data_IF_336312748249
#
_entry.id   IF_336312748249
#
_cell.length_a   1.000
_cell.length_b   1.000
_cell.length_c   1.000
_cell.angle_alpha   90.00
_cell.angle_beta   90.00
_cell.angle_gamma   90.00
#
_symmetry.space_group_name_H-M   'P 1'
#
loop_
_entity.id
_entity.type
_entity.pdbx_description
1 polymer ?
#
# COMPACT_ATOMS: atom_id res chain seq x y z
N UNK A 1 -4.51 -5.82 -1.85
CA UNK A 1 -5.08 -5.96 -3.49
C UNK A 1 -5.57 -7.62 -3.42
N UNK A 2 -6.41 -7.77 -4.82
CA UNK A 2 -6.95 -9.19 -4.91
C UNK A 2 -5.66 -10.09 -5.91
N UNK A 3 -5.67 -11.31 -5.06
CA UNK A 3 -4.82 -11.75 -6.16
C UNK A 3 -5.46 -12.46 -7.59
N UNK A 4 -6.63 -12.11 -7.51
CA UNK A 4 -7.30 -12.93 -8.89
C UNK A 4 -7.11 -11.55 -9.88
N UNK A 5 -6.74 -10.46 -9.61
CA UNK A 5 -5.78 -9.40 -10.50
C UNK A 5 -4.36 -10.08 -11.02
N UNK A 6 -3.86 -10.19 -10.29
CA UNK A 6 -2.79 -10.69 -10.93
C UNK A 6 -2.31 -11.92 -11.69
N UNK A 7 -3.28 -13.23 -11.07
CA UNK A 7 -3.61 -14.33 -12.31
C UNK A 7 -3.50 -13.50 -14.04
N UNK A 8 -4.49 -12.58 -14.22
CA UNK A 8 -4.79 -12.04 -15.23
C UNK A 8 -3.29 -11.71 -16.32
N UNK A 9 -2.48 -11.08 -15.30
CA UNK A 9 -1.41 -10.64 -16.03
C UNK A 9 -0.06 -12.11 -15.85
N UNK A 10 -0.43 -12.55 -15.29
CA UNK A 10 0.58 -13.54 -15.12
C UNK A 10 1.23 -14.20 -16.44
N UNK A 11 -0.10 -14.55 -18.09
CA UNK A 11 0.50 -15.22 -18.85
C UNK A 11 1.22 -13.44 -19.92
N UNK A 12 0.55 -12.61 -19.37
CA UNK A 12 1.50 -11.82 -20.52
C UNK A 12 2.48 -11.03 -19.58
N UNK A 13 3.09 -11.03 -18.26
CA UNK A 13 4.09 -10.93 -18.08
C UNK A 13 5.55 -10.63 -19.08
N UNK A 14 6.72 -9.87 -18.60
CA UNK A 14 8.23 -10.50 -19.26
C UNK A 14 8.40 -11.40 -18.31
N UNK A 15 8.24 -11.49 -16.89
CA UNK A 15 8.54 -12.54 -16.36
C UNK A 15 8.10 -12.85 -15.08
N UNK A 16 7.79 -14.26 -14.30
CA UNK A 16 7.33 -14.00 -13.48
C UNK A 16 7.83 -15.02 -12.85
N UNK A 17 7.82 -15.00 -11.23
CA UNK A 17 8.44 -15.37 -10.44
C UNK A 17 7.32 -16.22 -9.09
N UNK A 18 7.37 -17.53 -9.26
CA UNK A 18 6.52 -17.74 -7.55
C UNK A 18 7.06 -17.35 -6.26
N UNK A 19 6.32 -16.68 -5.41
CA UNK A 19 7.17 -16.65 -3.83
C UNK A 19 7.78 -18.01 -3.30
N UNK A 20 7.14 -19.11 -3.60
CA UNK A 20 7.84 -20.47 -3.52
C UNK A 20 9.66 -20.69 -4.15
N UNK A 21 9.43 -20.69 -5.55
CA UNK A 21 10.82 -20.57 -6.20
C UNK A 21 11.73 -19.63 -6.20
N UNK A 22 11.27 -18.47 -5.47
CA UNK A 22 12.44 -17.17 -4.83
C UNK A 22 12.66 -17.63 -3.69
N UNK A 23 11.78 -17.87 -2.58
CA UNK A 23 12.00 -18.18 -1.13
C UNK A 23 12.54 -19.52 -0.82
N UNK A 24 12.26 -20.31 -1.94
CA UNK A 24 12.86 -22.11 -1.51
C UNK A 24 11.69 -22.39 -0.33
N UNK A 25 10.38 -22.00 -0.32
CA UNK A 25 9.11 -22.36 0.69
C UNK A 25 8.21 -22.07 0.29
N UNK A 26 6.82 -22.34 0.39
CA UNK A 26 5.78 -21.51 0.26
C UNK A 26 4.96 -21.11 1.49
N UNK A 27 6.00 -21.42 3.29
CA UNK A 27 5.86 -20.68 3.98
C UNK A 27 6.28 -19.37 4.42
N UNK A 28 5.66 -18.25 4.56
CA UNK A 28 5.89 -17.15 4.69
C UNK A 28 7.24 -16.64 5.87
N UNK A 29 6.56 -17.51 7.19
CA UNK A 29 7.16 -17.20 8.33
C UNK A 29 8.93 -18.12 8.31
N UNK A 30 8.93 -19.48 7.34
CA UNK A 30 10.14 -20.04 7.33
C UNK A 30 11.36 -18.95 6.61
N UNK A 31 10.79 -17.67 6.06
CA UNK A 31 12.00 -16.95 5.63
C UNK A 31 12.57 -16.27 6.73
N UNK A 32 13.89 -17.01 7.17
CA UNK A 32 14.87 -16.04 7.84
C UNK A 32 15.68 -15.20 7.02
N UNK A 33 16.88 -14.87 7.55
CA UNK A 33 17.62 -14.04 6.86
C UNK A 33 18.68 -13.86 5.50
N UNK A 34 19.25 -15.30 6.04
CA UNK A 34 19.36 -16.02 4.86
C UNK A 34 18.20 -16.40 3.75
N UNK A 35 17.40 -16.43 3.49
CA UNK A 35 16.47 -16.49 2.57
C UNK A 35 16.16 -15.49 1.90
N UNK A 36 15.71 -14.33 2.89
CA UNK A 36 15.76 -13.11 2.69
C UNK A 36 16.74 -12.43 1.34
N UNK A 37 18.07 -12.92 2.29
CA UNK A 37 19.21 -12.01 0.92
C UNK A 37 19.10 -12.88 0.04
N UNK A 38 18.82 -14.05 -0.27
CA UNK A 38 18.71 -14.74 -1.17
C UNK A 38 17.51 -14.63 -2.74
N UNK A 39 16.40 -14.32 -2.01
CA UNK A 39 15.35 -13.57 -2.36
C UNK A 39 15.66 -11.91 -3.09
N UNK A 40 16.01 -11.34 -2.34
CA UNK A 40 16.99 -10.37 -2.86
C UNK A 40 17.92 -10.14 -4.22
N UNK A 41 18.73 -10.85 -3.79
CA UNK A 41 19.59 -11.28 -5.03
C UNK A 41 19.41 -12.11 -6.07
N UNK A 42 18.18 -12.92 -6.26
CA UNK A 42 17.42 -13.69 -7.21
C UNK A 42 16.53 -12.56 -7.95
N UNK A 43 15.80 -11.43 -7.31
CA UNK A 43 15.24 -10.42 -7.73
C UNK A 43 16.00 -9.26 -8.02
N UNK A 44 17.14 -8.75 -7.56
CA UNK A 44 18.03 -8.26 -8.29
C UNK A 44 18.45 -8.60 -9.82
N UNK A 45 18.92 -10.32 -9.74
CA UNK A 45 19.38 -10.86 -10.82
C UNK A 45 18.15 -10.59 -11.77
N UNK A 46 17.35 -11.04 -11.87
CA UNK A 46 16.16 -10.91 -12.77
C UNK A 46 16.19 -9.60 -13.32
N UNK A 47 15.98 -8.43 -12.36
CA UNK A 47 15.66 -6.97 -12.67
C UNK A 47 16.92 -6.14 -13.52
N UNK A 48 17.87 -7.01 -13.11
CA UNK A 48 18.98 -6.52 -13.64
C UNK A 48 18.95 -6.90 -15.35
N UNK A 49 19.35 -8.36 -15.33
CA UNK A 49 19.18 -9.12 -16.55
C UNK A 49 17.51 -8.40 -17.72
N UNK A 50 16.54 -8.04 -17.23
CA UNK A 50 15.62 -7.61 -18.20
C UNK A 50 15.75 -6.02 -17.96
N UNK A 51 16.15 -5.35 -17.39
CA UNK A 51 16.49 -4.12 -17.85
C UNK A 51 17.89 -4.20 -18.71
N UNK A 52 18.62 -4.63 -18.78
CA UNK A 52 19.53 -4.68 -19.78
C UNK A 52 19.43 -5.32 -20.82
N UNK A 53 18.43 -6.06 -21.41
CA UNK A 53 17.68 -6.68 -22.35
C UNK A 53 16.79 -5.25 -22.88
N UNK A 54 16.16 -4.77 -21.82
CA UNK A 54 14.97 -3.91 -22.74
C UNK A 54 15.40 -2.29 -22.07
N UNK A 55 16.66 -1.85 -22.35
CA UNK A 55 17.06 -0.56 -21.13
C UNK A 55 16.39 0.85 -21.65
N UNK A 56 15.62 1.07 -23.05
CA UNK A 56 14.29 2.12 -22.88
C UNK A 56 12.93 1.97 -22.74
N UNK A 57 12.44 0.53 -22.26
CA UNK A 57 11.15 0.22 -21.70
C UNK A 57 10.69 0.70 -20.60
N UNK A 58 10.09 0.83 -20.11
CA UNK A 58 9.29 1.09 -18.76
C UNK A 58 9.41 -0.46 -18.39
N UNK A 59 9.75 -1.02 -17.50
CA UNK A 59 9.22 -2.11 -16.55
C UNK A 59 8.93 -2.10 -14.96
N UNK A 60 7.75 -2.42 -14.61
CA UNK A 60 7.16 -2.17 -13.07
C UNK A 60 7.55 -3.65 -12.66
N UNK A 61 8.20 -3.78 -11.43
CA UNK A 61 7.69 -4.83 -10.57
C UNK A 61 6.73 -4.64 -9.94
N UNK A 62 5.44 -6.03 -10.07
CA UNK A 62 4.13 -6.25 -9.30
C UNK A 62 4.16 -7.24 -8.17
N UNK A 63 3.78 -7.02 -7.05
CA UNK A 63 3.64 -8.09 -6.24
C UNK A 63 2.37 -8.73 -6.01
N UNK A 64 2.31 -9.87 -5.72
CA UNK A 64 0.93 -10.57 -5.20
C UNK A 64 1.58 -11.42 -3.83
N UNK A 65 0.71 -12.36 -3.41
CA UNK A 65 0.73 -12.81 -2.45
C UNK A 65 1.10 -14.11 -2.93
N UNK A 66 1.32 -14.79 -4.23
CA UNK A 66 1.74 -15.85 -5.03
C UNK A 66 2.93 -15.48 -5.13
N UNK A 67 3.61 -14.53 -5.86
CA UNK A 67 4.64 -14.13 -6.32
C UNK A 67 5.07 -12.44 -7.17
N UNK A 68 5.95 -12.71 -7.92
CA UNK A 68 6.37 -11.24 -8.90
C UNK A 68 6.31 -11.38 -9.85
N UNK A 69 5.81 -10.18 -10.49
CA UNK A 69 5.72 -10.01 -11.96
C UNK A 69 6.43 -8.37 -12.36
N UNK A 70 7.19 -8.90 -13.54
CA UNK A 70 7.65 -7.60 -14.35
C UNK A 70 6.82 -7.58 -15.71
N UNK A 71 6.43 -6.44 -15.55
CA UNK A 71 4.88 -5.74 -16.54
C UNK A 71 6.02 -4.44 -17.17
N UNK A 72 5.32 -4.92 -18.87
CA UNK A 72 5.80 -3.95 -19.77
C UNK A 72 4.91 -2.57 -19.47
N UNK A 73 5.62 -1.58 -19.94
CA UNK A 73 3.79 -0.25 -19.75
C UNK A 73 2.76 -0.58 -20.03
N UNK A 74 2.71 -1.90 -21.19
CA UNK A 74 1.15 -1.55 -21.52
C UNK A 74 0.51 -2.42 -21.14
N UNK A 75 1.06 -3.37 -19.86
CA UNK A 75 0.46 -4.17 -18.81
C UNK A 75 0.08 -3.57 -17.88
N UNK A 76 1.48 -2.66 -17.58
CA UNK A 76 1.39 -1.95 -16.37
C UNK A 76 0.26 -0.63 -16.33
N UNK A 77 -0.05 -0.17 -17.55
CA UNK A 77 -1.17 0.94 -17.32
C UNK A 77 -2.25 0.02 -17.34
N UNK A 78 -3.10 -1.26 -17.73
CA UNK A 78 -3.48 -2.08 -17.68
C UNK A 78 -3.88 -2.50 -15.95
N UNK A 79 -3.27 -2.71 -15.46
CA UNK A 79 -2.54 -3.13 -14.44
C UNK A 79 -3.71 -1.96 -13.46
N UNK A 80 -2.60 -0.94 -13.05
CA UNK A 80 -2.84 0.48 -12.57
C UNK A 80 -4.34 1.49 -13.23
N UNK A 81 -5.05 1.25 -13.99
CA UNK A 81 -6.17 1.09 -14.00
C UNK A 81 -7.31 0.17 -13.19
N UNK A 82 -6.60 -1.24 -13.59
CA UNK A 82 -7.67 -2.27 -12.29
C UNK A 82 -7.38 -1.85 -10.91
N UNK A 83 -6.35 -1.80 -10.92
CA UNK A 83 -6.04 -0.80 -9.21
C UNK A 83 -6.79 0.60 -8.92
N UNK A 84 -6.53 1.22 -9.32
CA UNK A 84 -7.30 2.43 -9.52
C UNK A 84 -8.67 2.02 -9.13
N UNK A 85 -9.74 1.53 -9.88
CA UNK A 85 -11.13 0.60 -9.79
C UNK A 85 -10.92 0.37 -8.35
N UNK A 86 -10.14 -0.42 -7.77
CA UNK A 86 -10.59 -1.36 -6.76
C UNK A 86 -10.39 -0.43 -5.67
N UNK A 87 -8.93 0.45 -5.65
CA UNK A 87 -8.66 1.77 -4.50
C UNK A 87 -10.38 2.53 -4.54
N UNK A 88 -10.85 2.81 -5.46
CA UNK A 88 -11.98 3.86 -5.93
C UNK A 88 -13.32 2.85 -5.28
N UNK A 89 -13.28 1.76 -4.90
CA UNK A 89 -14.21 0.54 -4.55
C UNK A 89 -13.91 0.97 -3.31
N UNK A 90 -12.61 1.03 -2.40
CA UNK A 90 -12.36 0.72 -1.17
C UNK A 90 -12.99 2.18 -0.45
N UNK A 91 -12.59 3.55 -1.36
CA UNK A 91 -13.52 4.55 -0.62
C UNK A 91 -14.98 4.48 -0.31
N UNK A 92 -15.87 3.87 -1.28
CA UNK A 92 -17.05 3.91 -0.99
C UNK A 92 -17.54 2.67 -0.38
N UNK A 93 -17.04 1.76 -0.43
CA UNK A 93 -17.45 0.20 0.71
C UNK A 93 -16.52 0.08 1.82
N UNK A 94 -15.48 0.96 2.02
CA UNK A 94 -14.29 0.56 2.79
C UNK A 94 -13.69 -0.93 2.66
N UNK A 95 -12.41 -1.14 3.47
CA UNK A 95 -11.77 -2.84 3.38
C UNK A 95 -13.09 -3.08 4.32
N UNK A 96 -13.03 -4.88 4.03
CA UNK A 96 -13.54 -6.00 4.81
C UNK A 96 -13.08 -5.45 6.90
N UNK A 97 -14.00 -5.50 7.28
CA UNK A 97 -13.66 -5.31 8.76
C UNK A 97 -13.49 -6.23 9.22
N UNK A 98 -12.05 -6.69 10.42
CA UNK A 98 -11.41 -7.64 10.68
C UNK A 98 -12.64 -8.36 11.98
N UNK A 99 -13.49 -7.51 12.29
CA UNK A 99 -14.94 -8.12 12.81
C UNK A 99 -15.67 -9.53 12.50
N UNK A 100 -15.74 -9.35 11.04
CA UNK A 100 -16.17 -10.33 10.17
C UNK A 100 -14.90 -11.44 9.80
N UNK A 101 -14.36 -11.22 10.06
CA UNK A 101 -13.45 -12.63 10.00
C UNK A 101 -13.17 -12.93 10.76
N UNK A 102 -13.06 -14.78 10.67
CA UNK A 102 -12.57 -16.11 11.81
C UNK A 102 -10.98 -15.78 11.31
N UNK A 103 -10.94 -16.42 13.00
CA UNK A 103 -9.55 -16.74 13.49
C UNK A 103 -8.34 -17.08 11.81
N UNK A 104 -9.30 -18.10 11.22
CA UNK A 104 -8.72 -18.41 10.44
C UNK A 104 -8.45 -17.72 9.15
N UNK A 105 -9.49 -16.70 8.75
CA UNK A 105 -9.48 -15.98 7.75
C UNK A 105 -8.20 -14.77 7.90
N UNK A 106 -7.84 -14.10 9.24
CA UNK A 106 -6.96 -13.28 9.59
C UNK A 106 -5.90 -14.25 9.67
N UNK A 107 -5.64 -15.14 10.05
CA UNK A 107 -4.34 -15.89 9.57
C UNK A 107 -3.79 -15.60 8.38
N UNK A 108 -4.81 -16.22 7.54
CA UNK A 108 -4.69 -16.45 6.38
C UNK A 108 -4.33 -15.08 5.46
N UNK A 109 -5.03 -13.77 5.88
CA UNK A 109 -4.56 -12.18 5.55
C UNK A 109 -3.49 -12.06 6.09
N UNK A 110 -2.82 -12.52 7.24
CA UNK A 110 -1.80 -12.09 7.81
C UNK A 110 -0.56 -13.35 6.93
N UNK A 111 -0.55 -13.85 6.46
CA UNK A 111 0.44 -14.69 5.45
C UNK A 111 0.14 -14.18 4.37
N UNK A 112 -0.74 -13.85 3.62
CA UNK A 112 -0.51 -13.05 2.58
C UNK A 112 0.16 -11.80 2.56
N UNK A 113 -0.49 -11.06 3.71
CA UNK A 113 0.42 -9.83 3.51
C UNK A 113 2.06 -9.89 4.15
N UNK A 114 2.48 -11.14 4.80
CA UNK A 114 3.88 -11.37 4.81
C UNK A 114 4.61 -11.70 3.76
N UNK A 115 3.91 -12.29 3.31
CA UNK A 115 4.37 -12.80 1.39
C UNK A 115 4.87 -11.56 0.70
N UNK A 116 3.53 -10.88 0.69
CA UNK A 116 3.86 -9.30 -0.20
C UNK A 116 4.86 -8.67 0.13
N UNK A 117 4.79 -8.33 1.95
CA UNK A 117 5.76 -7.79 2.51
C UNK A 117 7.38 -7.96 1.98
N UNK A 118 7.31 -9.36 1.98
CA UNK A 118 9.15 -10.27 1.65
C UNK A 118 9.45 -9.84 0.47
N UNK A 119 8.54 -9.90 -0.14
CA UNK A 119 8.93 -9.46 -1.98
C UNK A 119 9.02 -7.99 -2.37
N UNK A 120 8.17 -7.43 -1.60
CA UNK A 120 8.03 -5.59 -1.91
C UNK A 120 9.37 -5.26 -1.02
N UNK A 121 9.67 -5.57 0.43
CA UNK A 121 10.96 -4.90 0.89
C UNK A 121 12.16 -5.73 0.67
N UNK A 122 12.60 -6.93 -0.39
CA UNK A 122 13.68 -7.29 -1.23
C UNK A 122 13.49 -6.74 -2.62
N UNK A 123 12.41 -6.54 -2.88
CA UNK A 123 12.62 -5.43 -4.35
C UNK A 123 12.52 -4.31 -4.30
N UNK A 124 12.24 -3.92 -3.38
CA UNK A 124 12.71 -2.18 -2.91
C UNK A 124 14.24 -1.83 -2.72
N UNK A 125 14.78 -2.77 -1.94
CA UNK A 125 16.38 -2.78 -2.09
C UNK A 125 17.03 -2.94 -3.39
N UNK A 126 16.51 -3.54 -4.53
CA UNK A 126 17.17 -3.96 -5.18
C UNK A 126 16.36 -2.35 -6.59
N UNK A 127 15.44 -1.62 -5.86
CA UNK A 127 15.16 -0.29 -6.86
C UNK A 127 16.08 0.59 -5.98
N UNK A 128 16.39 0.58 -4.90
CA UNK A 128 17.04 1.84 -4.17
C UNK A 128 18.58 1.35 -4.61
N UNK A 129 18.90 0.35 -4.88
CA UNK A 129 20.74 0.19 -5.91
C UNK A 129 20.43 0.52 -6.85
N UNK A 130 19.17 0.46 -8.01
CA UNK A 130 19.38 1.14 -9.38
C UNK A 130 18.83 2.52 -9.10
N UNK A 131 18.59 3.40 -8.20
CA UNK A 131 18.10 4.19 -8.31
C UNK A 131 19.17 5.37 -7.46
N UNK A 132 20.25 4.91 -7.14
CA UNK A 132 21.11 5.30 -5.82
C UNK A 132 21.23 6.99 -6.24
N UNK A 133 22.06 6.81 -7.74
CA UNK A 133 22.44 8.35 -8.41
C UNK A 133 21.83 8.69 -7.91
N UNK A 134 20.04 8.99 -8.67
CA UNK A 134 19.24 9.78 -9.05
C UNK A 134 18.95 10.50 -7.53
N UNK A 135 18.78 9.42 -6.30
CA UNK A 135 18.04 9.76 -5.25
C UNK A 135 19.23 10.54 -4.47
N UNK A 136 20.23 10.42 -4.41
CA UNK A 136 21.45 11.32 -4.26
C UNK A 136 21.70 11.23 -2.52
N UNK A 137 20.98 12.13 -1.78
CA UNK A 137 20.99 12.30 0.07
C UNK A 137 20.48 11.10 0.55
N UNK A 138 18.91 11.60 -0.41
CA UNK A 138 17.75 10.42 0.03
C UNK A 138 17.80 9.03 -0.14
N UNK A 139 18.66 8.41 -0.48
CA UNK A 139 19.04 7.22 -1.06
C UNK A 139 18.90 6.75 0.89
N UNK A 140 19.95 7.54 1.41
CA UNK A 140 20.75 6.99 2.87
C UNK A 140 19.31 6.96 3.66
N UNK A 141 18.63 7.83 3.54
CA UNK A 141 17.14 7.92 4.51
C UNK A 141 16.28 6.83 4.20
N UNK A 142 16.23 6.65 3.09
CA UNK A 142 15.17 5.19 2.41
C UNK A 142 15.60 4.00 2.75
N UNK A 143 16.98 3.95 2.93
CA UNK A 143 17.83 2.62 2.89
C UNK A 143 17.57 2.02 4.53
N UNK A 144 17.27 3.18 5.38
CA UNK A 144 17.27 2.92 6.95
C UNK A 144 15.56 2.75 6.70
N UNK A 145 14.54 3.16 6.25
CA UNK A 145 13.47 2.72 6.22
C UNK A 145 13.13 1.62 6.23
N UNK A 146 13.84 1.22 4.84
CA UNK A 146 13.86 -0.62 4.23
C UNK A 146 14.33 -1.37 5.01
N UNK A 147 15.53 -1.10 6.04
CA UNK A 147 15.98 -1.38 6.80
C UNK A 147 15.01 -2.08 7.89
N UNK A 148 14.45 -1.10 8.32
CA UNK A 148 13.28 -1.05 9.67
C UNK A 148 11.90 -1.75 9.26
N UNK A 149 11.45 -1.85 7.99
CA UNK A 149 10.57 -2.41 7.31
C UNK A 149 11.18 -4.01 7.40
N UNK A 150 12.08 -4.61 7.11
CA UNK A 150 12.52 -5.69 6.91
C UNK A 150 12.52 -6.47 8.44
N UNK A 151 13.28 -5.78 9.20
CA UNK A 151 12.72 -5.67 10.70
C UNK A 151 11.50 -6.13 11.12
N UNK A 152 10.65 -5.17 10.83
CA UNK A 152 9.61 -5.88 11.21
C UNK A 152 8.65 -6.69 10.73
N UNK A 153 8.87 -7.43 9.26
CA UNK A 153 8.93 -8.63 8.59
C UNK A 153 9.22 -9.78 9.38
N UNK A 154 10.67 -9.79 9.96
CA UNK A 154 11.43 -10.72 10.99
C UNK A 154 10.37 -10.86 12.15
N UNK A 155 10.02 -9.95 13.22
CA UNK A 155 9.51 -10.22 14.02
C UNK A 155 8.00 -10.56 13.52
N UNK A 156 7.46 -10.42 12.48
CA UNK A 156 5.76 -10.85 12.21
C UNK A 156 6.01 -12.08 11.71
N UNK A 157 7.08 -12.50 10.93
CA UNK A 157 7.47 -13.95 11.11
C UNK A 157 7.50 -14.89 12.02
N UNK A 158 8.66 -14.81 12.73
CA UNK A 158 8.61 -14.88 14.27
C UNK A 158 7.21 -15.67 15.13
N UNK A 159 6.36 -14.40 14.93
CA UNK A 159 5.27 -14.31 15.76
C UNK A 159 4.57 -15.50 15.60
N UNK A 160 4.25 -15.79 14.22
CA UNK A 160 3.71 -16.42 13.29
C UNK A 160 4.52 -18.17 13.98
N UNK A 161 5.57 -18.26 13.63
CA UNK A 161 6.17 -19.39 14.20
C UNK A 161 6.17 -19.83 15.83
N UNK A 162 6.48 -18.97 16.98
CA UNK A 162 6.08 -18.99 17.98
C UNK A 162 4.74 -19.39 18.25
N UNK A 163 3.74 -18.74 17.61
CA UNK A 163 2.17 -19.01 17.79
C UNK A 163 2.05 -20.47 16.97
N UNK A 164 2.34 -21.47 16.19
CA UNK A 164 2.27 -22.16 15.37
C UNK A 164 0.67 -22.88 15.49
N UNK A 165 1.49 -23.57 17.21
CA UNK A 165 0.27 -24.86 17.74
C UNK A 165 -0.73 -23.88 17.79
N UNK A 166 -1.45 -22.68 18.11
CA UNK A 166 -2.41 -22.49 18.91
C UNK A 166 -3.17 -21.58 17.71
N UNK A 167 -2.12 -21.67 16.25
CA UNK A 167 -2.95 -21.14 15.41
C UNK A 167 -3.31 -22.65 14.19
N UNK A 168 -3.10 -23.59 14.50
CA UNK A 168 -3.18 -24.57 14.28
C UNK A 168 -4.62 -25.05 14.23
N UNK A 169 -5.04 -24.78 15.88
CA UNK A 169 -6.43 -25.00 16.27
C UNK A 169 -7.23 -24.28 15.47
N UNK A 170 -6.96 -22.65 15.39
CA UNK A 170 -7.58 -21.59 14.68
C UNK A 170 -8.20 -22.54 13.44
N UNK A 171 -7.71 -23.39 12.92
CA UNK A 171 -7.94 -24.10 11.39
C UNK A 171 -8.70 -25.00 11.33
N UNK A 172 -8.67 -25.31 12.51
CA UNK A 172 -9.88 -26.81 13.19
C UNK A 172 -11.63 -26.46 12.36
N UNK A 173 -12.29 -26.79 11.79
CA UNK A 173 -13.51 -26.75 10.94
C UNK A 173 -14.58 -26.55 12.08
N UNK A 174 -14.73 -27.04 13.45
CA UNK A 174 -15.25 -26.94 14.17
C UNK A 174 -15.38 -25.39 15.37
N UNK A 175 -13.80 -24.85 15.12
CA UNK A 175 -13.32 -23.34 15.34
C UNK A 175 -14.03 -22.43 14.05
N UNK A 176 -13.77 -22.53 12.97
CA UNK A 176 -14.16 -22.34 11.90
C UNK A 176 -15.35 -21.90 12.05
N UNK A 177 -16.36 -22.64 12.16
CA UNK A 177 -17.95 -22.54 11.90
C UNK A 177 -18.57 -21.88 13.13
N UNK A 178 -17.40 -22.34 14.61
CA UNK A 178 -18.55 -21.81 15.77
C UNK A 178 -18.08 -19.85 15.73
N UNK A 179 -16.79 -19.47 15.26
CA UNK A 179 -16.70 -18.48 14.90
C UNK A 179 -17.83 -17.87 13.43
N UNK A 180 -17.77 -18.65 12.21
CA UNK A 180 -18.38 -17.94 11.71
C UNK A 180 -19.78 -17.72 12.13
N UNK A 181 -20.50 -18.76 13.07
CA UNK A 181 -22.36 -18.30 13.39
C UNK A 181 -21.51 -17.35 14.85
N UNK A 182 -21.07 -16.68 15.32
CA UNK A 182 -20.97 -15.92 15.81
C UNK A 182 -21.23 -14.99 15.10
N UNK A 183 -20.46 -14.87 13.94
CA UNK A 183 -19.87 -13.34 13.56
C UNK A 183 -21.45 -13.16 12.17
N UNK A 184 -22.02 -13.78 12.17
CA UNK A 184 -23.21 -14.48 11.51
C UNK A 184 -24.84 -13.62 12.60
N UNK A 185 -24.33 -14.06 13.29
CA UNK A 185 -25.12 -13.48 14.85
C UNK A 185 -25.02 -12.40 14.93
N UNK A 186 -23.68 -11.86 14.60
CA UNK A 186 -23.03 -10.11 15.16
C UNK A 186 -24.22 -9.84 13.91
N UNK A 187 -23.75 -10.16 12.78
CA UNK A 187 -24.33 -9.58 11.30
C UNK A 187 -25.73 -9.36 11.76
N UNK A 188 -26.83 -10.42 12.00
CA UNK A 188 -28.23 -9.83 11.84
C UNK A 188 -28.20 -9.15 13.53
N UNK A 189 -27.60 -8.95 13.93
CA UNK A 189 -28.33 -7.93 15.54
C UNK A 189 -27.76 -6.72 14.95
N UNK A 190 -26.63 -6.80 14.26
CA UNK A 190 -26.30 -4.88 13.55
C UNK A 190 -27.14 -4.74 12.37
N UNK A 191 -27.66 -5.47 12.01
CA UNK A 191 -28.82 -5.63 10.41
C UNK A 191 -28.23 -5.38 9.38
N UNK A 192 -26.81 -6.41 9.21
CA UNK A 192 -26.40 -6.15 8.04
C UNK A 192 -26.96 -7.24 7.69
N UNK A 193 -27.47 -8.22 7.68
CA UNK A 193 -28.39 -9.35 6.70
C UNK A 193 -29.61 -10.06 7.89
N UNK A 194 -30.59 -10.06 7.21
CA UNK A 194 -31.72 -10.47 7.62
C UNK A 194 -31.99 -11.88 7.62
N UNK A 195 -32.85 -12.53 8.42
CA UNK A 195 -32.76 -13.79 8.42
C UNK A 195 -33.57 -14.75 7.47
N UNK A 196 -34.41 -13.83 6.57
CA UNK A 196 -35.11 -14.01 5.56
C UNK A 196 -33.96 -14.37 4.13
N UNK A 197 -33.09 -13.46 4.24
CA UNK A 197 -32.12 -13.94 3.25
C UNK A 197 -30.84 -14.74 3.57
N UNK A 198 -30.74 -15.22 4.52
CA UNK A 198 -30.48 -16.50 5.36
C UNK A 198 -30.73 -18.07 5.19
N UNK A 199 -32.09 -18.09 5.32
CA UNK A 199 -33.14 -19.03 5.13
C UNK A 199 -32.94 -19.91 6.77
N UNK A 200 -32.94 -19.12 7.55
CA UNK A 200 -32.42 -19.90 8.69
C UNK A 200 -33.15 -18.66 10.24
N UNK A 201 -33.00 -19.14 11.12
CA UNK A 201 -33.80 -17.86 12.04
C UNK A 201 -31.86 -18.36 13.32
N UNK A 202 -32.05 -16.81 13.62
CA UNK A 202 -31.27 -16.92 15.02
C UNK A 202 -31.24 -17.65 15.90
N UNK A 203 -32.44 -18.30 16.66
CA UNK A 203 -32.75 -19.11 17.47
C UNK A 203 -31.84 -20.29 17.17
N UNK A 204 -32.47 -20.78 15.55
CA UNK A 204 -31.16 -21.97 14.92
C UNK A 204 -30.02 -21.75 15.37
N UNK A 205 -29.04 -20.49 14.83
CA UNK A 205 -28.04 -20.30 14.72
C UNK A 205 -27.71 -20.37 16.18
N UNK A 206 -28.31 -20.47 17.18
CA UNK A 206 -27.96 -20.15 18.62
C UNK A 206 -27.96 -21.84 19.25
N UNK A 207 -28.71 -22.42 18.63
CA UNK A 207 -28.95 -23.84 19.06
C UNK A 207 -27.49 -24.79 18.29
N UNK A 208 -27.08 -24.26 16.93
CA UNK A 208 -26.26 -24.68 16.27
C UNK A 208 -24.26 -24.47 17.12
N UNK A 209 -24.48 -23.20 18.04
CA UNK A 209 -23.44 -22.65 19.08
C UNK A 209 -23.41 -23.96 20.08
N UNK A 210 -24.69 -24.02 20.54
CA UNK A 210 -24.70 -25.43 21.58
C UNK A 210 -23.64 -26.56 21.61
N UNK A 211 -24.14 -26.88 20.00
CA UNK A 211 -23.47 -28.04 19.41
C UNK A 211 -22.16 -28.03 19.11
N UNK A 212 -21.64 -26.94 18.72
CA UNK A 212 -19.85 -26.15 18.17
C UNK A 212 -19.33 -26.46 19.29
N UNK A 213 -19.99 -25.99 20.89
CA UNK A 213 -18.88 -25.06 21.87
C UNK A 213 -18.61 -26.37 21.96
N UNK A 214 -19.74 -27.52 22.64
CA UNK A 214 -19.41 -28.82 23.14
C UNK A 214 -18.30 -29.57 22.28
N UNK A 215 -17.98 -29.85 20.75
CA UNK A 215 -17.18 -30.21 20.27
C UNK A 215 -15.66 -29.45 20.41
N UNK A 216 -15.70 -27.59 20.22
CA UNK A 216 -14.71 -27.29 20.12
C UNK A 216 -13.78 -27.71 21.58
N UNK A 217 -14.89 -27.91 23.09
CA UNK A 217 -14.18 -28.19 23.96
C UNK A 217 -13.57 -29.84 24.14
N UNK A 218 -14.13 -30.22 23.76
CA UNK A 218 -13.82 -31.84 23.23
C UNK A 218 -12.55 -31.92 23.00
N UNK A 219 -12.04 -30.91 21.37
CA UNK A 219 -10.44 -30.68 21.17
C UNK A 219 -9.63 -29.66 22.01
N UNK A 220 -10.71 -28.84 22.59
CA UNK A 220 -9.40 -27.72 23.32
C UNK A 220 -10.11 -27.85 24.70
N UNK A 221 -10.35 -27.62 25.58
CA UNK A 221 -11.08 -27.28 26.87
C UNK A 221 -10.94 -25.86 26.93
N UNK A 222 -9.82 -25.03 27.31
CA UNK A 222 -9.94 -23.64 27.07
C UNK A 222 -9.98 -22.69 25.78
N UNK A 223 -10.58 -23.53 24.62
CA UNK A 223 -10.40 -22.78 23.17
C UNK A 223 -10.77 -21.30 23.29
N UNK A 224 -12.35 -21.31 23.88
CA UNK A 224 -12.34 -19.98 23.92
C UNK A 224 -11.33 -18.81 24.10
N UNK A 225 -10.55 -18.83 25.45
CA UNK A 225 -9.47 -18.45 26.08
C UNK A 225 -8.61 -18.29 24.62
N UNK A 226 -7.91 -18.95 24.41
CA UNK A 226 -6.67 -19.47 23.00
C UNK A 226 -7.42 -18.87 22.16
N UNK A 227 -8.71 -18.77 21.73
CA UNK A 227 -9.02 -18.34 20.30
C UNK A 227 -8.77 -16.61 20.11
N UNK A 228 -9.46 -16.16 21.87
CA UNK A 228 -9.33 -15.02 21.82
C UNK A 228 -8.37 -14.24 21.72
N UNK A 229 -7.23 -15.20 22.72
CA UNK A 229 -5.91 -14.13 22.26
C UNK A 229 -5.25 -14.63 20.83
N UNK A 230 -5.27 -15.37 20.10
CA UNK A 230 -4.54 -15.68 18.88
C UNK A 230 -5.25 -14.82 18.17
N UNK A 231 -6.69 -14.35 18.17
CA UNK A 231 -7.13 -13.36 17.32
C UNK A 231 -7.04 -11.79 17.33
N UNK A 232 -6.85 -11.70 18.45
CA UNK A 232 -6.48 -10.31 18.82
C UNK A 232 -4.95 -10.11 18.62
N UNK A 233 -4.03 -11.18 18.23
CA UNK A 233 -2.38 -11.11 18.55
C UNK A 233 -2.65 -10.97 16.64
N UNK A 234 -3.02 -11.54 16.00
CA UNK A 234 -3.50 -11.53 13.94
C UNK A 234 -3.78 -10.45 14.01
N UNK A 235 -4.86 -9.77 14.49
CA UNK A 235 -5.76 -8.20 14.36
C UNK A 235 -4.01 -7.49 14.55
N UNK A 236 -3.73 -7.38 15.68
CA UNK A 236 -2.99 -6.40 15.63
C UNK A 236 -1.61 -6.47 14.93
N UNK A 237 -0.52 -7.94 14.47
CA UNK A 237 0.04 -8.36 13.56
C UNK A 237 -0.23 -7.87 11.87
N UNK A 238 -1.57 -8.12 11.87
CA UNK A 238 -2.45 -7.95 10.19
C UNK A 238 -2.34 -6.02 10.46
N UNK A 239 -2.85 -5.37 10.92
CA UNK A 239 -2.63 -3.99 11.38
C UNK A 239 -1.44 -3.52 11.36
N UNK A 240 0.09 -3.87 12.32
CA UNK A 240 1.35 -3.66 12.05
C UNK A 240 2.13 -4.25 10.58
N UNK A 241 1.34 -5.20 10.09
CA UNK A 241 1.93 -4.91 8.65
C UNK A 241 1.73 -4.14 7.18
N UNK A 242 -0.15 -4.16 7.79
CA UNK A 242 -0.91 -3.43 6.49
C UNK A 242 0.20 -1.53 6.80
N UNK A 243 0.08 -0.67 8.04
CA UNK A 243 0.97 0.38 8.16
C UNK A 243 2.27 0.19 8.11
N UNK A 244 3.04 -0.93 7.72
CA UNK A 244 4.13 -0.94 7.23
C UNK A 244 4.54 -1.43 5.62
N UNK A 245 2.99 -1.69 5.20
CA UNK A 245 3.03 -1.21 3.82
C UNK A 245 2.57 0.28 3.14
N UNK A 246 2.04 0.81 3.76
CA UNK A 246 1.70 2.02 3.51
C UNK A 246 3.06 2.70 4.16
N UNK A 247 3.43 2.76 4.76
CA UNK A 247 4.60 3.85 5.27
C UNK A 247 5.59 3.36 4.03
N UNK A 248 6.14 1.80 3.73
CA UNK A 248 7.04 1.52 2.47
C UNK A 248 6.48 2.45 1.06
N UNK A 249 5.41 2.20 0.80
CA UNK A 249 4.63 3.25 -0.57
C UNK A 249 4.64 4.53 -0.45
N UNK A 250 4.40 5.14 0.68
CA UNK A 250 4.51 6.38 0.78
C UNK A 250 6.02 7.28 0.67
N UNK A 251 6.87 6.16 1.11
CA UNK A 251 8.10 6.97 1.20
C UNK A 251 8.75 6.50 -0.51
N UNK A 252 8.72 5.51 -0.81
CA UNK A 252 8.49 5.69 -2.58
C UNK A 252 8.04 6.86 -3.31
N UNK A 253 6.69 7.18 -3.58
CA UNK A 253 5.98 8.38 -3.96
C UNK A 253 6.63 9.78 -3.54
N UNK A 254 7.25 9.61 -2.53
CA UNK A 254 7.67 11.11 -1.94
C UNK A 254 9.55 10.78 -2.79
N UNK A 255 9.97 9.60 -2.62
CA UNK A 255 11.19 9.60 -3.54
C UNK A 255 11.43 10.24 -5.15
N UNK A 256 9.93 9.33 -5.36
CA UNK A 256 9.40 9.91 -6.96
C UNK A 256 9.45 11.22 -7.25
N UNK A 257 8.32 11.75 -6.53
CA UNK A 257 8.09 13.44 -6.58
C UNK A 257 9.52 13.89 -6.61
N UNK A 258 10.49 13.80 -5.06
CA UNK A 258 11.68 14.05 -5.34
C UNK A 258 12.75 14.17 -6.21
N UNK A 259 12.97 13.36 -7.28
CA UNK A 259 13.57 13.10 -8.02
C UNK A 259 13.29 13.73 -9.46
N UNK A 260 11.20 14.65 -9.34
CA UNK A 260 11.20 14.84 -10.43
C UNK A 260 10.64 14.09 -11.41
N UNK A 261 11.49 13.81 -12.16
CA UNK A 261 11.24 13.05 -13.21
C UNK A 261 11.82 11.56 -13.27
N UNK A 262 11.16 10.62 -12.72
CA UNK A 262 11.69 9.04 -12.49
C UNK A 262 13.10 8.98 -14.01
N UNK A 263 13.42 8.31 -14.33
CA UNK A 263 14.28 7.75 -14.98
C UNK A 263 13.42 6.67 -15.65
N UNK A 264 13.78 6.51 -17.41
CA UNK A 264 13.68 6.04 -18.04
C UNK A 264 13.33 4.54 -17.36
N UNK A 265 12.34 4.00 -17.27
CA UNK A 265 12.07 2.67 -17.16
C UNK A 265 11.35 2.53 -15.23
N UNK A 266 11.39 3.83 -14.63
CA UNK A 266 10.75 3.66 -13.26
C UNK A 266 9.54 4.94 -13.41
N UNK A 267 9.23 5.30 -14.27
CA UNK A 267 7.76 6.38 -14.10
C UNK A 267 6.67 5.41 -13.62
N UNK A 268 6.44 4.12 -14.48
CA UNK A 268 5.32 3.73 -13.65
C UNK A 268 5.71 3.19 -12.73
N UNK A 269 6.48 2.65 -12.18
CA UNK A 269 6.65 2.55 -10.84
C UNK A 269 6.73 3.60 -9.69
N UNK A 270 6.79 4.73 -10.60
CA UNK A 270 6.10 6.01 -9.49
C UNK A 270 4.51 6.34 -9.54
N UNK A 271 3.55 5.76 -10.78
CA UNK A 271 2.12 6.06 -10.76
C UNK A 271 1.91 5.27 -10.31
N UNK A 272 2.45 3.89 -9.56
CA UNK A 272 2.00 2.65 -8.91
C UNK A 272 2.02 2.98 -7.66
N UNK A 273 3.02 3.73 -7.06
CA UNK A 273 3.21 4.57 -5.41
C UNK A 273 2.33 5.31 -4.72
N UNK A 274 2.18 5.99 -5.71
CA UNK A 274 0.80 6.71 -5.32
C UNK A 274 -0.53 5.81 -5.15
N UNK A 275 -1.08 5.20 -6.15
CA UNK A 275 -2.15 4.13 -6.27
C UNK A 275 -2.29 3.12 -5.04
N UNK A 276 -1.00 2.70 -4.90
CA UNK A 276 -0.55 1.68 -3.47
C UNK A 276 -0.63 2.80 -2.25
N UNK A 277 -0.48 3.55 -2.21
CA UNK A 277 -0.37 4.62 -0.65
C UNK A 277 -2.18 4.94 -1.00
N UNK A 278 -2.16 5.19 -1.61
CA UNK A 278 -4.01 5.52 -1.81
C UNK A 278 -4.67 4.38 -1.10
N UNK A 279 -5.06 2.81 -1.49
CA UNK A 279 -5.11 1.60 -1.38
C UNK A 279 -5.20 1.93 0.24
N UNK A 280 -3.32 1.11 0.45
CA UNK A 280 -2.97 1.10 1.53
C UNK A 280 -3.56 2.30 2.97
N UNK A 281 -3.76 3.93 2.40
CA UNK A 281 -4.41 4.28 3.55
C UNK A 281 -5.79 4.16 4.14
N UNK A 282 -6.71 3.60 2.79
CA UNK A 282 -7.60 3.60 3.24
C UNK A 282 -7.95 1.76 4.14
N UNK A 283 -7.04 1.05 4.20
CA UNK A 283 -6.95 -0.16 4.91
C UNK A 283 -6.32 0.34 6.20
N UNK A 284 -5.65 0.96 6.36
CA UNK A 284 -5.01 1.57 7.66
C UNK A 284 -5.91 2.53 8.54
N UNK A 285 -6.37 3.21 7.61
CA UNK A 285 -7.73 4.62 8.09
C UNK A 285 -8.60 3.53 9.12
N UNK A 286 -9.39 2.54 8.34
CA UNK A 286 -10.41 1.60 8.74
C UNK A 286 -9.88 0.93 9.49
N UNK A 287 -8.83 0.41 10.01
CA UNK A 287 -8.15 -0.34 11.17
C UNK A 287 -7.89 0.45 12.12
N UNK A 288 -7.71 1.84 12.50
CA UNK A 288 -7.36 2.54 13.51
C UNK A 288 -9.03 2.72 14.12
N UNK A 289 -9.71 3.25 12.97
CA UNK A 289 -11.57 3.34 13.19
C UNK A 289 -11.34 2.12 14.51
N UNK A 290 -11.87 0.82 13.68
CA UNK A 290 -11.99 -0.26 13.72
C UNK A 290 -11.55 -0.88 15.38
N UNK A 291 -10.01 -0.93 15.24
CA UNK A 291 -9.49 -1.48 16.58
C UNK A 291 -8.93 -0.31 17.88
N UNK A 292 -9.26 1.10 16.86
CA UNK A 292 -8.52 1.96 17.92
C UNK A 292 -7.31 2.40 17.16
N UNK A 293 -6.94 3.81 18.31
CA UNK A 293 -5.65 3.70 17.20
C UNK A 293 -3.90 3.12 17.96
N UNK A 294 -3.18 3.03 17.32
CA UNK A 294 -1.77 2.67 17.19
C UNK A 294 -0.87 3.63 17.03
N UNK A 295 0.28 3.48 17.54
CA UNK A 295 1.16 4.69 17.35
C UNK A 295 1.96 4.17 16.08
N UNK A 296 1.87 2.98 15.60
CA UNK A 296 1.84 2.59 14.04
C UNK A 296 1.00 3.13 13.42
N UNK A 297 -0.01 2.63 13.41
CA UNK A 297 -1.09 3.34 12.42
C UNK A 297 -1.28 4.79 12.13
N UNK A 298 -0.93 5.46 13.40
CA UNK A 298 -0.82 6.96 13.42
C UNK A 298 0.17 7.56 12.39
N UNK A 299 1.66 6.98 12.88
CA UNK A 299 2.94 7.19 12.32
C UNK A 299 2.36 6.79 10.92
N UNK A 300 2.21 5.64 9.88
CA UNK A 300 1.81 5.28 8.41
C UNK A 300 0.88 6.37 8.21
N UNK A 301 -0.28 6.30 8.75
CA UNK A 301 -0.90 7.91 8.22
C UNK A 301 -0.15 9.12 7.89
N UNK A 302 0.63 9.36 8.90
CA UNK A 302 1.54 10.91 8.96
C UNK A 302 2.20 10.85 7.82
N UNK A 303 2.83 9.55 7.63
CA UNK A 303 3.89 9.54 6.68
C UNK A 303 3.05 9.64 5.24
N UNK A 304 1.66 8.95 5.15
CA UNK A 304 1.61 9.40 4.15
C UNK A 304 0.54 10.40 3.41
N UNK A 305 0.38 11.11 4.67
CA UNK A 305 0.09 12.78 3.96
C UNK A 305 0.92 13.58 3.75
N UNK A 306 2.27 13.44 4.66
CA UNK A 306 3.61 14.40 4.29
C UNK A 306 3.49 13.64 2.86
N UNK A 307 3.67 12.54 2.41
CA UNK A 307 4.14 12.24 1.10
C UNK A 307 3.01 12.63 -0.01
N UNK A 308 2.11 12.65 0.16
CA UNK A 308 0.80 13.23 -0.62
C UNK A 308 0.88 15.19 -0.73
N UNK A 309 1.03 15.69 0.01
CA UNK A 309 1.08 16.91 0.67
C UNK A 309 2.81 17.38 0.04
N UNK A 310 3.49 16.88 -0.34
CA UNK A 310 4.61 17.40 -0.83
C UNK A 310 4.82 16.76 -1.93
N UNK A 311 4.21 15.58 -2.47
CA UNK A 311 4.04 15.59 -4.10
C UNK A 311 3.51 16.58 -4.49
N UNK A 312 2.07 16.68 -4.07
CA UNK A 312 1.14 17.82 -4.59
C UNK A 312 2.20 19.55 -4.58
N UNK A 313 2.53 19.98 -3.92
CA UNK A 313 3.37 21.19 -4.06
C UNK A 313 4.69 20.72 -4.69
N UNK A 314 5.26 20.05 -4.94
CA UNK A 314 6.44 19.78 -5.93
C UNK A 314 5.83 20.16 -7.62
N UNK A 315 4.67 19.34 -7.42
CA UNK A 315 3.97 19.17 -9.05
C UNK A 315 3.24 20.26 -9.03
N UNK A 316 2.51 21.36 -8.30
CA UNK A 316 2.35 22.55 -8.14
C UNK A 316 3.42 23.45 -8.25
N UNK A 317 4.61 23.19 -8.23
CA UNK A 317 5.64 23.99 -8.52
C UNK A 317 5.72 23.83 -9.81
N UNK A 318 6.37 22.89 -10.50
CA UNK A 318 6.65 22.32 -11.37
C UNK A 318 5.86 22.97 -12.82
N UNK A 319 4.36 22.50 -12.56
CA UNK A 319 3.17 24.08 -13.34
C UNK A 319 3.35 24.95 -13.76
N UNK A 320 3.76 25.44 -12.40
CA UNK A 320 4.03 27.06 -12.44
C UNK A 320 4.87 27.46 -13.38
N UNK A 321 6.41 27.06 -13.18
CA UNK A 321 7.56 27.09 -13.79
C UNK A 321 7.51 26.97 -15.65
N UNK A 322 6.88 25.86 -16.05
CA UNK A 322 6.46 25.04 -16.85
C UNK A 322 5.55 26.41 -17.51
N UNK A 323 4.21 26.76 -17.30
CA UNK A 323 4.14 27.80 -17.21
C UNK A 323 4.58 28.93 -17.39
N UNK A 324 5.51 29.63 -16.77
CA UNK A 324 6.39 30.49 -16.91
C UNK A 324 6.98 30.53 -17.70
N UNK A 325 7.72 29.25 -18.33
CA UNK A 325 8.69 29.43 -19.62
C UNK A 325 7.81 29.56 -20.95
N UNK A 326 6.40 28.88 -20.92
CA UNK A 326 5.32 28.89 -22.07
C UNK A 326 4.39 30.53 -22.38
N UNK A 327 5.06 31.24 -21.53
CA UNK A 327 4.33 32.77 -21.50
C UNK A 327 5.39 33.47 -21.69
N UNK A 328 5.40 34.91 -22.55
CA UNK A 328 6.44 35.70 -22.61
C UNK A 328 6.44 36.52 -21.69
N UNK A 329 7.99 37.31 -21.56
CA UNK A 329 7.76 38.53 -20.27
C UNK A 329 6.22 39.38 -20.68
N UNK A 330 5.72 39.62 -21.67
CA UNK A 330 4.96 40.56 -21.93
C UNK A 330 3.58 39.66 -21.21
N UNK A 331 3.00 38.85 -21.82
CA UNK A 331 2.08 38.14 -21.05
C UNK A 331 1.98 37.82 -19.37
N UNK A 332 3.27 37.52 -19.12
CA UNK A 332 3.67 37.56 -17.81
C UNK A 332 3.47 39.15 -16.66
N UNK A 333 3.73 39.99 -17.70
CA UNK A 333 3.25 41.45 -17.04
C UNK A 333 1.59 41.82 -17.25
N UNK A 334 1.13 41.54 -18.15
CA UNK A 334 -0.50 41.64 -18.19
C UNK A 334 -0.97 40.98 -17.10
N UNK A 335 -0.56 39.64 -17.29
CA UNK A 335 -1.40 38.94 -16.21
C UNK A 335 -0.94 39.94 -14.81
N UNK A 336 -0.20 39.97 -14.51
CA UNK A 336 0.00 40.74 -13.42
C UNK A 336 -0.72 42.25 -13.16
N UNK A 337 -0.81 42.61 -13.88
CA UNK A 337 -1.42 44.08 -13.64
C UNK A 337 -3.17 44.10 -14.49
N UNK A 338 -3.49 42.77 -13.76
CA UNK A 338 -4.75 42.44 -14.08
C UNK A 338 -5.70 43.26 -15.23
N UNK A 339 -5.17 43.54 -16.58
CA UNK A 339 -5.94 43.73 -17.58
C UNK A 339 -6.50 42.40 -18.39
N UNK A 340 -7.45 42.13 -18.78
CA UNK A 340 -8.09 41.14 -19.39
C UNK A 340 -7.48 41.14 -20.68
N UNK A 341 -7.04 39.89 -20.90
CA UNK A 341 -6.37 39.12 -22.26
C UNK A 341 -8.03 39.21 -22.84
N UNK A 342 -8.03 39.63 -23.88
CA UNK A 342 -9.28 39.42 -24.91
C UNK A 342 -9.50 37.97 -25.35
N UNK A 343 -10.44 37.74 -24.92
CA UNK A 343 -11.41 36.33 -24.93
C UNK A 343 -11.23 35.36 -26.21
N UNK A 344 -10.60 35.74 -27.30
CA UNK A 344 -11.15 35.08 -28.82
C UNK A 344 -9.16 34.18 -28.97
N UNK A 345 -8.43 33.76 -28.21
CA UNK A 345 -7.74 32.82 -28.25
C UNK A 345 -7.26 31.91 -26.74
N UNK A 346 -8.02 31.68 -25.67
CA UNK A 346 -7.95 31.11 -24.72
C UNK A 346 -9.02 30.05 -24.06
N UNK A 347 -9.16 29.03 -25.03
CA UNK A 347 -9.92 27.89 -24.25
C UNK A 347 -8.62 27.58 -23.21
N UNK A 348 -8.99 26.77 -22.06
CA UNK A 348 -7.97 26.52 -21.05
C UNK A 348 -7.08 27.45 -20.71
N UNK A 349 -7.27 28.39 -19.58
CA UNK A 349 -6.58 28.67 -18.50
C UNK A 349 -7.29 29.34 -17.17
N UNK A 350 -7.79 27.96 -16.13
CA UNK A 350 -6.80 28.80 -14.71
C UNK A 350 -7.39 29.41 -14.04
N UNK A 351 -8.35 28.92 -12.96
CA UNK A 351 -8.87 30.46 -11.83
C UNK A 351 -7.61 29.94 -10.30
N UNK A 352 -6.82 30.97 -10.75
CA UNK A 352 -5.74 31.30 -10.07
C UNK A 352 -6.25 31.91 -8.55
N UNK A 353 -6.36 31.24 -7.40
CA UNK A 353 -6.39 31.71 -5.87
C UNK A 353 -5.80 32.84 -5.53
N UNK A 354 -6.63 33.79 -4.91
CA UNK A 354 -6.02 35.23 -4.49
C UNK A 354 -4.72 34.89 -3.54
N UNK A 355 -5.04 33.92 -2.62
CA UNK A 355 -3.92 33.54 -2.00
C UNK A 355 -2.09 33.83 -2.60
N UNK A 356 -2.50 33.50 -4.06
CA UNK A 356 -0.62 33.26 -4.73
C UNK A 356 -0.27 34.45 -4.99
N UNK A 357 -1.39 35.55 -5.01
CA UNK A 357 -0.77 36.85 -5.89
C UNK A 357 -0.36 37.62 -4.96
N UNK A 358 -0.54 37.24 -3.12
CA UNK A 358 0.26 37.99 -2.00
C UNK A 358 1.35 37.28 -2.03
N UNK A 359 2.27 36.10 -2.38
CA UNK A 359 3.12 36.05 -2.22
C UNK A 359 4.29 36.19 -3.30
N UNK A 360 4.03 36.57 -4.43
CA UNK A 360 4.37 37.03 -5.55
C UNK A 360 4.84 38.57 -5.43
N UNK A 361 3.84 39.60 -4.59
CA UNK A 361 4.41 40.52 -4.46
C UNK A 361 5.53 40.99 -3.04
N UNK A 362 5.65 39.93 -2.34
CA UNK A 362 6.91 39.81 -1.23
C UNK A 362 8.20 39.63 -1.37
N UNK A 363 7.91 38.78 -2.86
CA UNK A 363 9.85 38.61 -3.63
C UNK A 363 9.69 39.26 -4.03
N UNK A 364 9.02 40.00 -4.90
CA UNK A 364 9.59 41.02 -5.81
C UNK A 364 9.93 42.49 -5.38
N UNK A 365 9.22 42.78 -3.90
CA UNK A 365 9.45 43.87 -2.30
C UNK A 365 11.04 43.83 -2.40
N UNK A 366 12.04 42.59 -1.83
CA UNK A 366 12.73 42.43 -1.54
C UNK A 366 14.31 42.87 -2.74
N UNK A 367 13.90 42.11 -3.86
CA UNK A 367 14.86 42.06 -4.89
C UNK A 367 14.89 43.55 -5.85
N UNK A 368 13.93 44.76 -5.02
CA UNK A 368 13.60 45.99 -5.18
C UNK A 368 15.07 47.14 -4.29
N UNK A 369 14.67 46.81 -3.08
CA UNK A 369 15.57 47.14 -1.93
C UNK A 369 17.26 46.68 -2.05
N UNK A 370 17.20 45.61 -2.56
CA UNK A 370 18.70 45.19 -2.58
C UNK A 370 19.68 45.57 -3.72
N UNK A 371 19.03 46.56 -4.91
CA UNK A 371 19.33 46.98 -5.58
C UNK A 371 19.75 48.56 -5.44
N UNK A 372 19.19 49.21 -3.90
CA UNK A 372 18.97 50.51 -4.40
C UNK A 372 20.14 50.86 -2.85
N UNK A 373 20.75 49.44 -2.15
CA UNK A 373 22.10 50.06 -1.27
C UNK A 373 23.27 49.96 -1.49
N UNK A 374 23.73 51.27 -2.24
CA UNK A 374 24.91 51.51 -2.26
C UNK A 374 25.24 52.58 -1.06
#
# INVERSE_FOLDING_TARGET
>A
MSDDLIGTFQEKALHSVAFEDVAGTSLAWEVDLKRFERIRKTLNSIESGLRSSFPNHEITFVVSSQGGLWLTHQETEQFLFTLQKQVDQLKDGGPMPVWRLTTAELFESHVQNLKYLTLAIAHDTTLLTSLKEPLGTHHTLMHREFLHSHRIVNDLADEIQRNGNQLTYALYDSNVMMERTQITQEMIERGFVSEQELGYSLETLKKVQVILDRRCREKLPQYRKQMQVANNRLQDNLRRGESTQLSRVSRWELAFALMGNPPVGYRDQAKMASIEREGYSNFVRSREEELGESEAGVHALSVAEEAESKTANLMATVTVEDASKALTDEEIEQLIRGEAVQPDELEFKTQISISDRKKAKKHKRMAVLDRRGF
#
